data_IF_308978095008
#
_entry.id   IF_308978095008
#
_cell.length_a   1.000
_cell.length_b   1.000
_cell.length_c   1.000
_cell.angle_alpha   90.00
_cell.angle_beta   90.00
_cell.angle_gamma   90.00
#
_symmetry.space_group_name_H-M   'P 1'
#
loop_
_entity.id
_entity.type
_entity.pdbx_description
1 polymer ?
#
# COMPACT_ATOMS: atom_id res chain seq x y z
N UNK A 1 -11.19 -11.19 -4.83
CA UNK A 1 -10.41 -11.69 -4.63
C UNK A 1 -9.11 -10.57 -4.69
N UNK A 2 -8.06 -9.63 -3.47
CA UNK A 2 -7.25 -9.04 -3.62
C UNK A 2 -6.16 -9.62 -4.52
N UNK A 3 -5.45 -9.06 -5.43
CA UNK A 3 -4.32 -9.33 -5.94
C UNK A 3 -2.90 -9.26 -5.12
N UNK A 4 -3.05 -8.66 -4.38
CA UNK A 4 -2.36 -8.81 -3.02
C UNK A 4 -2.14 -9.10 -1.72
N UNK A 5 -1.24 -9.85 -1.08
CA UNK A 5 -1.32 -10.04 0.42
C UNK A 5 -0.11 -9.70 1.14
N UNK A 6 -0.30 -9.69 2.75
CA UNK A 6 0.08 -9.59 3.60
C UNK A 6 2.04 -10.06 3.32
N UNK A 7 2.97 -8.57 3.45
CA UNK A 7 3.97 -8.82 3.01
C UNK A 7 4.56 -9.14 1.70
N UNK A 8 3.52 -8.63 0.82
CA UNK A 8 4.26 -8.01 -0.94
C UNK A 8 4.69 -7.06 -0.44
N UNK A 9 5.70 -6.69 -1.23
CA UNK A 9 6.77 -5.37 -1.45
C UNK A 9 6.02 -4.51 -2.71
N UNK A 10 5.38 -3.53 -2.57
CA UNK A 10 4.78 -3.04 -3.60
C UNK A 10 4.97 -1.97 -4.33
N UNK A 11 4.92 -1.41 -5.73
CA UNK A 11 5.36 0.23 -6.08
C UNK A 11 4.08 0.54 -6.39
N UNK A 12 3.66 2.15 -5.61
CA UNK A 12 2.53 2.48 -5.87
C UNK A 12 2.96 4.33 -6.07
N UNK A 13 2.22 4.98 -6.72
CA UNK A 13 2.87 6.66 -7.00
C UNK A 13 2.60 7.18 -6.08
N UNK A 14 3.80 8.37 -5.83
CA UNK A 14 4.30 8.50 -4.18
C UNK A 14 3.53 9.82 -3.75
N UNK A 15 2.35 10.22 -4.30
CA UNK A 15 1.10 10.95 -4.12
C UNK A 15 -0.08 10.51 -3.80
N UNK A 16 0.34 8.85 -4.15
CA UNK A 16 -1.14 8.42 -3.86
C UNK A 16 -1.32 8.30 -1.97
N UNK A 17 -2.26 7.73 -1.73
CA UNK A 17 -2.83 7.28 -0.55
C UNK A 17 -3.24 8.26 0.68
N UNK A 18 -3.47 8.42 1.67
CA UNK A 18 -3.99 8.95 2.38
C UNK A 18 -3.22 8.30 4.29
N UNK A 19 -2.03 9.57 4.68
CA UNK A 19 -1.70 9.25 5.90
C UNK A 19 -2.80 9.08 7.33
N UNK A 20 -2.71 8.02 8.09
CA UNK A 20 -3.71 7.69 8.96
C UNK A 20 -2.76 7.39 10.17
N UNK A 21 -3.50 7.76 11.20
CA UNK A 21 -2.99 7.19 12.60
C UNK A 21 -4.23 6.28 13.03
N UNK A 22 -2.95 5.00 13.95
CA UNK A 22 -3.70 3.72 14.05
C UNK A 22 -2.96 3.34 15.13
N UNK A 23 -3.51 3.09 16.38
CA UNK A 23 -2.97 2.43 17.29
C UNK A 23 -1.08 3.25 17.83
N UNK A 24 -1.54 4.42 17.89
CA UNK A 24 -0.01 5.48 17.71
C UNK A 24 0.91 5.36 17.04
N UNK A 25 0.62 4.88 15.64
CA UNK A 25 1.52 4.12 14.34
C UNK A 25 1.06 4.87 13.36
N UNK A 26 1.72 5.36 12.52
CA UNK A 26 1.53 6.09 11.38
C UNK A 26 1.43 5.32 10.46
N UNK A 27 0.31 5.00 9.55
CA UNK A 27 0.56 4.50 8.41
C UNK A 27 -0.12 5.28 6.97
N UNK A 28 0.02 3.95 5.88
CA UNK A 28 -0.34 4.77 4.41
C UNK A 28 -1.65 4.09 3.95
N UNK A 29 -3.34 4.73 4.52
CA UNK A 29 -4.21 3.97 3.52
C UNK A 29 -4.41 4.10 2.12
N UNK A 30 -4.70 3.14 1.49
CA UNK A 30 -4.43 2.96 0.10
C UNK A 30 -5.53 1.88 -0.63
N UNK A 31 -5.94 2.16 -2.21
CA UNK A 31 -6.77 1.42 -2.72
C UNK A 31 -6.04 0.27 -3.62
N UNK A 32 -6.23 -0.53 -3.75
CA UNK A 32 -5.64 -1.39 -4.74
C UNK A 32 -5.12 -1.04 -6.39
N UNK A 33 -6.14 -0.02 -6.21
CA UNK A 33 -6.24 0.74 -7.53
C UNK A 33 -4.99 1.73 -8.01
N UNK A 34 -4.49 2.11 -7.06
CA UNK A 34 -3.37 2.92 -6.78
C UNK A 34 -2.02 2.21 -6.73
N UNK A 35 -1.94 0.69 -6.79
CA UNK A 35 -0.79 -0.27 -7.14
C UNK A 35 -0.61 -0.20 -8.70
N UNK A 36 0.38 -0.08 -8.67
CA UNK A 36 1.76 -0.44 -10.38
C UNK A 36 2.16 -2.25 -10.60
N UNK A 37 2.26 -2.04 -9.24
CA UNK A 37 3.12 -3.72 -9.69
C UNK A 37 3.40 -4.41 -7.80
N UNK A 38 3.95 -5.52 -8.12
CA UNK A 38 4.27 -6.14 -7.05
C UNK A 38 5.32 -6.38 -7.20
N UNK A 39 6.51 -6.24 -6.67
CA UNK A 39 8.26 -6.22 -6.64
C UNK A 39 8.48 -7.64 -5.81
N UNK A 40 9.35 -8.60 -6.60
CA UNK A 40 9.79 -9.65 -6.28
C UNK A 40 11.50 -9.43 -6.46
N UNK A 41 12.15 -10.17 -5.26
CA UNK A 41 12.95 -9.82 -5.22
C UNK A 41 14.15 -10.87 -5.56
#
# INVERSE_FOLDING_TARGET
>A
PMGVKVGDNILFNQYAGTKVKVDGEELLMMGEDDLLAVIEG
#
